data_IF_435044685391
#
_entry.id   IF_435044685391
#
_cell.length_a   1.000
_cell.length_b   1.000
_cell.length_c   1.000
_cell.angle_alpha   90.00
_cell.angle_beta   90.00
_cell.angle_gamma   90.00
#
_symmetry.space_group_name_H-M   'P 1'
#
loop_
_entity.id
_entity.type
_entity.pdbx_description
1 polymer ?
#
# COMPACT_ATOMS: atom_id res chain seq x y z
N UNK A 1 -6.65 5.80 -17.90
CA UNK A 1 -5.85 6.38 -16.94
C UNK A 1 -5.26 4.33 -17.24
N UNK A 2 -4.55 3.88 -17.27
CA UNK A 2 -4.38 2.40 -16.76
C UNK A 2 -4.45 2.41 -14.98
N UNK A 3 -5.66 1.67 -14.96
CA UNK A 3 -5.49 1.32 -13.31
C UNK A 3 -4.80 -0.03 -13.11
N UNK A 4 -2.97 1.02 -12.37
CA UNK A 4 -2.51 0.11 -11.69
C UNK A 4 -2.88 -1.00 -10.89
N UNK A 5 -3.33 -2.25 -11.21
CA UNK A 5 -3.59 -3.58 -10.28
C UNK A 5 -2.85 -3.80 -9.13
N UNK A 6 -3.12 -3.69 -7.87
CA UNK A 6 -2.05 -3.44 -6.77
C UNK A 6 -1.97 -4.79 -6.71
N UNK A 7 -1.73 -6.05 -6.16
CA UNK A 7 -0.95 -7.19 -5.84
C UNK A 7 -0.72 -7.27 -4.41
N UNK A 8 -1.85 -8.06 -4.16
CA UNK A 8 -1.35 -8.71 -2.30
C UNK A 8 -0.16 -9.60 -2.53
N UNK A 9 0.53 -9.93 -1.80
CA UNK A 9 1.66 -10.46 -1.05
C UNK A 9 2.89 -10.28 -2.47
N UNK A 10 3.11 -9.34 -2.96
CA UNK A 10 4.19 -8.86 -3.53
C UNK A 10 4.67 -7.74 -2.59
N UNK A 11 6.56 -7.92 -3.19
CA UNK A 11 7.03 -6.91 -2.42
C UNK A 11 7.28 -5.13 -3.63
N UNK A 12 6.74 -4.23 -2.40
CA UNK A 12 6.52 -3.18 -2.75
C UNK A 12 7.77 -1.99 -2.89
N UNK A 13 8.83 -1.44 -3.02
CA UNK A 13 9.71 0.15 -2.69
C UNK A 13 8.84 1.11 -2.41
N UNK A 14 9.02 1.48 -1.40
CA UNK A 14 8.61 2.92 -1.17
C UNK A 14 9.40 4.17 -2.16
N UNK A 15 9.19 5.11 -3.06
CA UNK A 15 9.94 5.83 -4.04
C UNK A 15 10.94 7.28 -3.06
N UNK A 16 10.61 7.26 -1.69
CA UNK A 16 11.82 7.73 -0.41
C UNK A 16 12.37 7.59 0.40
N UNK A 17 12.56 6.19 0.14
CA UNK A 17 12.97 5.76 1.72
C UNK A 17 13.57 4.43 1.26
N UNK A 18 12.72 3.86 -0.02
CA UNK A 18 13.57 2.60 -0.96
C UNK A 18 13.35 1.70 -0.08
N UNK A 19 12.45 1.44 1.25
CA UNK A 19 12.48 0.50 1.92
C UNK A 19 11.32 0.03 0.98
N UNK A 20 11.61 -1.90 0.98
CA UNK A 20 11.00 -3.04 0.97
C UNK A 20 9.15 -2.82 1.75
N UNK A 21 8.50 -3.20 0.90
CA UNK A 21 6.59 -3.34 1.58
C UNK A 21 6.30 -4.18 0.92
N UNK A 22 5.14 -5.06 1.95
CA UNK A 22 4.42 -6.45 1.39
C UNK A 22 3.03 -5.79 1.52
N UNK A 23 2.00 -5.14 0.64
CA UNK A 23 0.45 -5.66 1.29
C UNK A 23 -0.01 -6.63 1.37
N UNK A 24 -0.91 -6.69 2.48
CA UNK A 24 -1.65 -7.85 3.13
C UNK A 24 -2.64 -8.07 2.12
N UNK A 25 -3.49 -7.47 2.44
CA UNK A 25 -4.72 -7.29 2.55
C UNK A 25 -5.62 -5.59 2.04
N UNK A 26 -7.18 -5.89 1.60
CA UNK A 26 -7.52 -4.90 1.52
C UNK A 26 -8.56 -4.27 2.23
N UNK A 27 -8.37 -2.86 2.59
CA UNK A 27 -9.72 -2.78 3.57
C UNK A 27 -10.29 -1.67 3.63
N UNK A 28 -10.64 -0.69 4.45
CA UNK A 28 -11.33 0.24 4.28
C UNK A 28 -11.30 1.09 5.71
N UNK A 29 -10.88 2.68 5.61
CA UNK A 29 -10.28 3.15 6.97
C UNK A 29 -11.48 4.68 6.79
N UNK A 30 -11.35 5.51 7.87
CA UNK A 30 -12.38 6.17 8.16
C UNK A 30 -11.60 7.80 7.86
N UNK A 31 -11.94 8.51 6.60
CA UNK A 31 -11.15 9.78 6.50
C UNK A 31 -12.38 10.80 5.99
N UNK A 32 -12.44 12.45 6.87
CA UNK A 32 -13.50 12.58 6.65
C UNK A 32 -14.49 12.46 7.01
N UNK A 33 -15.33 11.55 7.94
CA UNK A 33 -16.20 10.85 8.17
C UNK A 33 -16.58 9.81 7.12
N UNK A 34 -15.90 9.80 5.66
CA UNK A 34 -15.67 8.83 4.66
C UNK A 34 -15.38 7.20 4.54
N UNK A 35 -16.02 6.66 4.51
CA UNK A 35 -15.26 4.86 4.40
C UNK A 35 -14.30 5.02 2.47
N UNK A 36 -13.03 5.38 2.75
CA UNK A 36 -12.34 5.25 1.57
C UNK A 36 -11.37 3.64 1.58
N UNK A 37 -11.08 2.95 0.19
CA UNK A 37 -10.13 2.19 -0.11
C UNK A 37 -8.65 1.97 0.84
N UNK A 38 -8.33 1.19 1.36
CA UNK A 38 -7.01 1.17 1.71
C UNK A 38 -6.35 -0.44 1.28
N UNK A 39 -5.52 0.01 1.53
CA UNK A 39 -4.19 -1.26 1.71
C UNK A 39 -3.30 -1.32 3.43
N UNK A 40 -3.98 -2.62 3.90
CA UNK A 40 -2.97 -3.01 4.86
C UNK A 40 -1.62 -3.75 4.38
N UNK A 41 -0.35 -3.08 5.02
CA UNK A 41 0.87 -3.72 4.74
C UNK A 41 1.92 -3.61 5.66
N UNK A 42 2.61 -4.71 5.76
CA UNK A 42 3.68 -5.21 6.31
C UNK A 42 4.90 -4.32 5.76
N UNK A 43 6.31 -4.00 6.82
CA UNK A 43 7.25 -3.73 6.83
C UNK A 43 8.19 -5.08 7.06
N UNK A 44 9.75 -4.72 6.58
CA UNK A 44 10.69 -6.07 7.13
C UNK A 44 10.78 -6.30 8.79
N UNK A 45 10.62 -5.20 9.73
CA UNK A 45 10.39 -5.40 10.74
C UNK A 45 9.07 -6.35 11.20
N UNK A 46 7.90 -6.50 11.18
CA UNK A 46 6.56 -7.12 10.51
C UNK A 46 5.69 -5.76 11.23
N UNK A 47 5.90 -4.86 11.61
CA UNK A 47 5.12 -3.67 11.83
C UNK A 47 4.42 -3.76 10.58
N UNK A 48 2.66 -2.95 10.55
CA UNK A 48 1.76 -3.61 10.65
C UNK A 48 1.24 -1.13 10.03
N UNK A 49 1.03 -1.38 8.79
CA UNK A 49 0.62 -0.14 8.28
C UNK A 49 -0.12 0.06 7.72
N UNK A 50 -0.96 1.07 7.28
CA UNK A 50 -2.22 1.30 6.49
C UNK A 50 -2.19 2.43 5.73
N UNK A 51 -2.76 2.54 4.33
CA UNK A 51 -2.42 3.58 3.66
C UNK A 51 -4.03 3.33 2.77
N UNK A 52 -4.00 4.72 2.42
CA UNK A 52 -5.22 4.85 0.92
C UNK A 52 -4.81 4.12 -0.07
N UNK A 53 -5.17 3.46 -0.56
CA UNK A 53 -4.48 2.67 -1.66
C UNK A 53 -4.72 3.51 -2.79
N UNK A 54 -5.05 4.79 -3.19
CA UNK A 54 -4.46 5.51 -4.11
C UNK A 54 -3.30 5.91 -3.95
N UNK A 55 -3.16 6.46 -2.91
CA UNK A 55 -1.73 7.08 -1.99
C UNK A 55 -0.63 6.14 -2.10
N UNK A 56 -1.15 4.77 -1.29
CA UNK A 56 0.09 3.84 -2.05
C UNK A 56 0.18 3.17 -3.36
N UNK A 57 -0.58 3.25 -4.69
CA UNK A 57 -0.03 2.71 -5.68
C UNK A 57 0.57 4.49 -6.38
N UNK A 58 0.42 5.64 -6.10
CA UNK A 58 1.43 6.57 -6.14
C UNK A 58 2.91 6.58 -5.92
N UNK A 59 3.07 5.94 -4.46
CA UNK A 59 4.39 6.18 -3.77
C UNK A 59 4.82 5.10 -3.72
N UNK A 60 4.56 4.14 -3.88
CA UNK A 60 4.88 2.69 -4.48
C UNK A 60 5.10 1.67 -6.27
N UNK A 61 6.24 1.44 -5.98
CA UNK A 61 6.66 0.37 -7.60
C UNK A 61 6.74 -1.13 -7.08
N UNK A 62 6.28 -1.95 -8.08
CA UNK A 62 6.66 -3.44 -7.40
C UNK A 62 7.96 -3.42 -7.12
N UNK A 63 8.65 -3.98 -6.75
CA UNK A 63 10.01 -4.43 -6.88
C UNK A 63 10.04 -6.08 -7.74
N UNK A 64 10.85 -5.46 -8.60
CA UNK A 64 11.46 -6.29 -9.97
C UNK A 64 12.83 -7.13 -9.15
#
# INVERSE_FOLDING_TARGET
MKEKNLKLHQEYIHYKNLKTYIPIDFCKIQKDDIWVDAVLYKADDNSLYVREKEEFIAKFSIKN
#
